data_IF_740349454576
#
_entry.id   IF_740349454576
#
_cell.length_a   1.000
_cell.length_b   1.000
_cell.length_c   1.000
_cell.angle_alpha   90.00
_cell.angle_beta   90.00
_cell.angle_gamma   90.00
#
_symmetry.space_group_name_H-M   'P 1'
#
loop_
_entity.id
_entity.type
_entity.pdbx_description
1 polymer ?
#
# COMPACT_ATOMS: atom_id res chain seq x y z
N UNK A 1 20.83 -7.13 -32.86
CA UNK A 1 19.69 -7.43 -33.12
C UNK A 1 18.91 -8.47 -33.37
N UNK A 2 17.47 -8.72 -32.86
CA UNK A 2 17.03 -10.10 -33.07
C UNK A 2 15.83 -10.16 -33.94
N UNK A 3 15.68 -11.19 -34.52
CA UNK A 3 14.36 -11.33 -35.56
C UNK A 3 13.39 -11.58 -34.97
N UNK A 4 12.48 -10.57 -35.34
CA UNK A 4 10.83 -10.74 -34.50
C UNK A 4 10.33 -11.75 -34.14
N UNK A 5 10.48 -12.50 -35.44
CA UNK A 5 10.03 -14.21 -35.33
C UNK A 5 10.46 -15.00 -34.53
N UNK A 6 11.66 -15.44 -34.77
CA UNK A 6 12.62 -16.45 -34.72
C UNK A 6 13.39 -15.99 -33.35
N UNK A 7 13.55 -15.06 -33.20
CA UNK A 7 14.35 -14.66 -32.25
C UNK A 7 15.91 -15.03 -32.23
N UNK A 8 16.19 -15.26 -33.48
CA UNK A 8 17.58 -15.22 -33.58
C UNK A 8 18.27 -14.06 -33.60
N UNK A 9 19.69 -14.25 -33.57
CA UNK A 9 20.24 -12.87 -34.34
C UNK A 9 20.58 -12.69 -36.00
N UNK A 10 20.13 -11.56 -36.01
CA UNK A 10 20.77 -10.98 -37.17
C UNK A 10 21.73 -10.94 -37.64
N UNK A 11 21.99 -11.67 -39.09
CA UNK A 11 23.45 -11.32 -39.70
C UNK A 11 23.32 -10.20 -41.06
N UNK A 12 24.36 -9.57 -41.10
CA UNK A 12 24.99 -9.03 -41.86
C UNK A 12 25.06 -9.43 -43.27
N UNK A 13 25.06 -9.08 -44.25
CA UNK A 13 25.57 -9.47 -45.96
C UNK A 13 27.10 -10.21 -45.81
N UNK A 14 28.22 -10.06 -44.64
CA UNK A 14 29.28 -10.86 -44.20
C UNK A 14 29.13 -11.48 -43.22
N UNK A 15 27.88 -12.07 -42.75
CA UNK A 15 27.76 -12.83 -41.60
C UNK A 15 27.78 -12.40 -40.30
N UNK A 16 28.07 -10.94 -40.27
CA UNK A 16 28.07 -11.11 -39.05
C UNK A 16 27.39 -10.06 -38.29
N UNK A 17 27.06 -10.63 -37.20
CA UNK A 17 25.69 -10.04 -35.94
C UNK A 17 25.60 -8.85 -36.21
N UNK A 18 24.47 -8.04 -36.66
CA UNK A 18 23.49 -6.61 -36.55
C UNK A 18 23.75 -6.81 -34.95
N UNK A 19 24.66 -5.22 -34.97
CA UNK A 19 24.15 -5.12 -33.58
C UNK A 19 23.75 -3.45 -33.78
N UNK A 20 22.86 -3.35 -32.52
CA UNK A 20 22.36 -1.65 -32.22
C UNK A 20 22.76 -1.04 -31.14
N UNK A 21 23.00 0.08 -31.01
CA UNK A 21 23.16 1.06 -29.81
C UNK A 21 22.12 1.25 -29.09
N UNK A 22 21.35 0.34 -27.81
CA UNK A 22 20.64 1.08 -27.24
C UNK A 22 20.63 1.94 -26.11
N UNK A 23 20.12 2.90 -25.76
CA UNK A 23 20.55 3.30 -24.38
C UNK A 23 19.64 3.01 -23.45
N UNK A 24 20.40 2.17 -21.98
CA UNK A 24 19.64 1.78 -20.93
C UNK A 24 20.18 2.58 -19.76
N UNK A 25 18.82 2.64 -19.61
CA UNK A 25 18.64 3.70 -17.96
C UNK A 25 19.41 2.30 -16.83
N UNK A 26 20.54 2.16 -16.40
CA UNK A 26 20.40 1.49 -15.81
C UNK A 26 20.70 2.22 -14.29
N UNK A 27 19.61 1.56 -13.12
CA UNK A 27 19.68 2.29 -12.15
C UNK A 27 20.85 2.11 -11.22
N UNK A 28 21.52 3.25 -10.82
CA UNK A 28 22.79 3.63 -9.67
C UNK A 28 22.27 3.58 -8.26
N UNK A 29 21.93 2.83 -7.33
CA UNK A 29 22.25 3.26 -5.75
C UNK A 29 23.19 3.36 -5.40
N UNK A 30 23.43 4.60 -4.43
CA UNK A 30 24.60 5.20 -3.61
C UNK A 30 24.16 4.97 -2.09
N UNK A 31 24.53 4.70 -1.25
CA UNK A 31 24.54 5.12 0.02
C UNK A 31 24.62 6.65 0.39
N UNK A 32 23.54 7.18 0.93
CA UNK A 32 23.44 8.50 1.55
C UNK A 32 23.01 8.57 2.79
N UNK A 33 23.93 9.27 3.79
CA UNK A 33 23.47 9.55 5.05
C UNK A 33 22.13 10.66 5.03
N UNK A 34 21.27 9.63 5.44
CA UNK A 34 19.99 10.49 5.68
C UNK A 34 19.94 10.60 7.61
N UNK A 35 19.38 12.01 8.17
CA UNK A 35 18.71 12.24 9.68
C UNK A 35 18.36 12.59 9.83
N UNK A 36 17.18 12.00 10.85
CA UNK A 36 15.85 12.53 11.35
C UNK A 36 15.79 14.13 11.83
N UNK A 37 14.68 14.29 11.61
CA UNK A 37 14.79 15.65 11.62
C UNK A 37 15.02 16.51 13.08
N UNK A 38 14.57 15.53 14.21
CA UNK A 38 15.28 15.89 15.98
C UNK A 38 16.57 15.79 15.75
N UNK A 39 17.58 15.09 14.89
CA UNK A 39 18.83 15.17 14.51
C UNK A 39 19.58 16.56 14.22
N UNK A 40 19.35 17.31 13.13
CA UNK A 40 19.07 18.52 12.40
C UNK A 40 19.19 19.61 12.97
N UNK A 41 20.11 20.52 13.12
CA UNK A 41 20.07 22.60 13.43
C UNK A 41 19.79 23.13 11.80
N UNK A 42 18.62 23.83 11.97
CA UNK A 42 18.27 24.58 10.93
C UNK A 42 17.30 25.19 11.19
N UNK A 43 16.59 25.60 10.29
CA UNK A 43 15.55 26.63 10.29
C UNK A 43 13.98 25.62 10.23
N UNK A 44 13.29 25.63 11.15
CA UNK A 44 11.98 24.87 10.77
C UNK A 44 11.52 24.56 9.61
N UNK A 45 11.22 23.36 9.51
CA UNK A 45 10.44 22.90 8.73
C UNK A 45 8.78 23.84 7.85
N UNK A 46 9.08 24.32 6.72
CA UNK A 46 7.57 25.20 6.89
C UNK A 46 6.43 24.31 6.73
N UNK A 47 5.38 24.74 7.80
CA UNK A 47 4.09 24.19 8.28
C UNK A 47 3.65 23.06 7.30
N UNK A 48 4.27 22.58 7.33
CA UNK A 48 2.76 21.37 6.48
C UNK A 48 1.59 22.14 6.15
N UNK A 49 1.23 22.71 4.88
CA UNK A 49 -0.15 23.37 4.53
C UNK A 49 -0.88 21.76 5.20
N UNK A 50 -1.73 22.69 6.27
CA UNK A 50 -2.51 21.52 7.13
C UNK A 50 -3.57 20.45 6.18
N UNK A 51 -2.94 19.19 5.75
CA UNK A 51 -3.71 18.00 5.10
C UNK A 51 -4.84 18.16 5.53
N UNK A 52 -6.36 18.46 5.02
CA UNK A 52 -7.48 18.40 5.54
C UNK A 52 -7.87 16.85 6.15
N UNK A 53 -6.87 15.80 6.10
CA UNK A 53 -6.30 14.94 6.88
C UNK A 53 -6.04 14.79 8.05
N UNK A 54 -5.14 15.75 8.09
CA UNK A 54 -3.95 16.32 9.13
C UNK A 54 -4.68 16.64 10.65
N UNK A 55 -6.37 17.03 10.59
CA UNK A 55 -7.13 17.11 11.33
C UNK A 55 -8.02 16.31 11.56
N UNK A 56 -7.87 14.96 11.67
CA UNK A 56 -8.06 13.57 11.90
C UNK A 56 -8.09 13.34 13.11
N UNK A 57 -7.01 13.46 14.09
CA UNK A 57 -6.68 13.16 15.33
C UNK A 57 -8.21 13.32 16.34
N UNK A 58 -9.04 12.31 16.30
CA UNK A 58 -9.63 11.47 17.60
C UNK A 58 -10.80 12.20 17.39
N UNK A 59 -11.17 13.08 16.70
CA UNK A 59 -13.20 13.67 16.42
C UNK A 59 -13.81 12.72 15.84
N UNK A 60 -15.28 12.28 16.02
CA UNK A 60 -16.08 11.43 15.56
C UNK A 60 -16.59 12.50 14.61
N UNK A 61 -16.68 13.26 14.40
CA UNK A 61 -17.41 13.94 12.84
C UNK A 61 -16.22 13.53 11.67
N UNK A 62 -14.61 13.81 11.76
CA UNK A 62 -14.03 12.99 11.20
C UNK A 62 -14.52 11.83 10.53
N UNK A 63 -14.28 10.67 11.32
CA UNK A 63 -14.38 9.17 11.73
C UNK A 63 -15.10 9.18 10.61
N UNK A 64 -16.56 9.47 10.23
CA UNK A 64 -17.56 8.87 9.04
C UNK A 64 -17.11 9.57 7.81
N UNK A 65 -16.73 10.83 7.74
CA UNK A 65 -15.80 10.97 6.31
C UNK A 65 -14.76 10.31 6.05
N UNK A 66 -14.06 9.98 7.21
CA UNK A 66 -12.61 9.26 6.49
C UNK A 66 -13.24 7.99 6.31
N UNK A 67 -14.05 7.05 7.17
CA UNK A 67 -14.73 5.48 6.64
C UNK A 67 -15.31 5.57 5.07
N UNK A 68 -15.31 6.78 4.86
CA UNK A 68 -16.55 7.21 3.34
C UNK A 68 -15.35 7.33 2.54
N UNK A 69 -14.55 8.02 2.63
CA UNK A 69 -13.45 8.12 1.88
C UNK A 69 -12.47 6.80 1.39
N UNK A 70 -12.33 5.76 2.61
CA UNK A 70 -11.62 4.64 2.78
C UNK A 70 -12.70 3.82 1.75
N UNK A 71 -14.31 3.86 2.32
CA UNK A 71 -15.05 2.70 0.75
C UNK A 71 -14.66 3.37 -0.58
N UNK A 72 -14.65 4.55 -1.09
CA UNK A 72 -14.58 4.82 -2.04
C UNK A 72 -13.26 4.84 -2.74
N UNK A 73 -11.88 4.38 -1.88
CA UNK A 73 -10.18 4.00 -2.66
C UNK A 73 -10.38 2.84 -2.43
N UNK A 74 -11.16 1.92 -1.53
CA UNK A 74 -11.66 0.27 -1.79
C UNK A 74 -11.60 0.15 -3.39
N UNK A 75 -11.06 -1.27 -3.88
CA UNK A 75 -11.07 -1.88 -5.36
C UNK A 75 -12.59 -2.67 -5.18
N UNK A 76 -13.18 -2.94 -3.61
CA UNK A 76 -14.24 -3.60 -3.64
C UNK A 76 -14.98 -3.09 -2.86
N UNK A 77 -16.32 -3.16 -2.47
CA UNK A 77 -17.68 -3.41 -2.03
C UNK A 77 -16.95 -3.28 0.03
N UNK A 78 -17.24 -2.64 0.59
CA UNK A 78 -16.91 -2.52 1.43
C UNK A 78 -18.27 -2.45 2.73
N UNK A 79 -18.55 -3.98 3.63
CA UNK A 79 -19.83 -4.07 4.24
C UNK A 79 -19.33 -4.12 5.85
N UNK A 80 -20.28 -4.06 6.56
CA UNK A 80 -20.27 -4.59 8.21
C UNK A 80 -20.77 -5.67 8.56
N UNK A 81 -20.41 -6.23 8.98
CA UNK A 81 -21.24 -7.66 9.94
C UNK A 81 -20.76 -8.13 11.00
N UNK A 82 -22.02 -8.62 11.48
CA UNK A 82 -21.42 -9.24 12.86
C UNK A 82 -20.74 -10.47 13.00
N UNK A 83 -19.49 -10.53 13.41
CA UNK A 83 -18.03 -11.37 13.20
C UNK A 83 -17.72 -12.16 14.28
N UNK A 84 -17.34 -13.11 14.63
CA UNK A 84 -16.58 -13.07 15.83
C UNK A 84 -15.20 -11.97 16.49
N UNK A 85 -15.50 -11.77 17.87
CA UNK A 85 -14.60 -10.95 18.76
C UNK A 85 -13.03 -11.34 17.92
N UNK A 86 -12.54 -12.61 17.55
CA UNK A 86 -11.65 -12.79 16.92
C UNK A 86 -10.79 -12.79 15.70
N UNK A 87 -11.98 -12.22 14.71
CA UNK A 87 -11.80 -11.56 13.68
C UNK A 87 -12.34 -10.19 12.97
N UNK A 88 -11.22 -8.84 13.01
CA UNK A 88 -11.50 -7.69 12.85
C UNK A 88 -12.11 -7.66 11.59
N UNK A 89 -12.25 -8.55 10.38
CA UNK A 89 -11.96 -8.52 8.79
C UNK A 89 -12.32 -9.42 8.01
N UNK A 90 -12.16 -9.12 6.58
CA UNK A 90 -11.88 -10.56 5.79
C UNK A 90 -11.86 -9.87 4.55
N UNK A 91 -11.09 -9.81 3.81
CA UNK A 91 -11.34 -9.74 1.99
C UNK A 91 -11.48 -11.06 1.67
N UNK A 92 -12.98 -11.22 0.59
CA UNK A 92 -13.30 -12.46 0.11
C UNK A 92 -13.07 -12.16 -1.87
N UNK A 93 -11.86 -13.08 -1.81
CA UNK A 93 -11.62 -12.88 -3.34
C UNK A 93 -12.80 -13.64 -4.47
N UNK A 94 -13.79 -14.50 -3.36
CA UNK A 94 -14.27 -15.16 -4.19
C UNK A 94 -15.81 -14.49 -4.39
N UNK A 95 -16.15 -13.20 -3.83
CA UNK A 95 -17.36 -12.31 -3.51
C UNK A 95 -16.77 -11.48 -3.71
N UNK A 96 -15.93 -10.70 -4.04
CA UNK A 96 -15.13 -9.54 -4.33
C UNK A 96 -15.59 -8.55 -3.67
N UNK A 97 -15.31 -8.83 -1.78
CA UNK A 97 -15.98 -7.63 -1.46
C UNK A 97 -14.75 -7.85 0.17
N UNK A 98 -14.67 -6.96 1.10
CA UNK A 98 -14.61 -6.65 2.67
C UNK A 98 -15.25 -6.59 3.16
N UNK A 99 -15.55 -7.48 4.08
CA UNK A 99 -16.34 -7.51 5.56
C UNK A 99 -15.36 -7.29 6.51
N UNK A 100 -16.09 -6.16 7.39
CA UNK A 100 -15.57 -5.77 8.96
C UNK A 100 -16.51 -5.87 9.87
N UNK A 101 -15.84 -5.98 10.97
CA UNK A 101 -16.81 -6.53 12.11
C UNK A 101 -17.42 -5.21 12.52
N UNK A 102 -18.86 -5.78 13.37
CA UNK A 102 -19.07 -4.38 13.92
C UNK A 102 -18.85 -4.02 15.04
N UNK A 103 -19.07 -3.10 15.55
CA UNK A 103 -18.67 -2.32 16.97
C UNK A 103 -17.38 -2.41 17.67
N UNK A 104 -16.61 -2.38 16.51
CA UNK A 104 -14.97 -2.20 16.93
C UNK A 104 -15.18 -0.72 17.05
N UNK A 105 -13.33 -0.64 17.72
CA UNK A 105 -13.50 1.04 17.87
C UNK A 105 -13.12 2.18 16.49
N UNK A 106 -13.05 3.01 16.76
CA UNK A 106 -12.88 3.86 15.57
C UNK A 106 -11.54 3.05 14.76
N UNK A 107 -10.37 3.47 15.66
CA UNK A 107 -9.12 3.19 15.06
C UNK A 107 -8.68 1.12 14.85
N UNK A 108 -9.73 0.86 15.33
CA UNK A 108 -9.59 -0.68 14.80
C UNK A 108 -10.30 -0.88 13.37
N UNK A 109 -11.34 -0.52 13.54
CA UNK A 109 -12.13 -0.33 11.97
C UNK A 109 -11.11 0.25 10.99
N UNK A 110 -10.44 1.28 11.23
CA UNK A 110 -9.65 2.04 10.02
C UNK A 110 -8.97 1.17 9.72
N UNK A 111 -8.05 0.47 11.15
CA UNK A 111 -6.81 -0.26 10.70
C UNK A 111 -7.08 -1.47 9.96
N UNK A 112 -8.07 -2.24 10.57
CA UNK A 112 -8.81 -3.55 9.75
C UNK A 112 -9.14 -2.78 8.54
N UNK A 113 -10.17 -1.86 8.15
CA UNK A 113 -10.37 -1.39 6.40
C UNK A 113 -8.76 -1.24 5.67
N UNK A 114 -8.05 -0.33 6.71
CA UNK A 114 -6.53 -0.91 5.42
C UNK A 114 -6.28 -2.19 5.45
N UNK A 115 -6.03 -2.57 6.06
CA UNK A 115 -4.94 -4.09 5.95
C UNK A 115 -6.25 -5.28 4.70
N UNK A 116 -7.15 -5.10 4.95
CA UNK A 116 -8.01 -5.98 3.91
C UNK A 116 -8.25 -4.97 3.09
N UNK A 117 -7.92 -3.63 2.41
CA UNK A 117 -8.03 -2.94 0.98
C UNK A 117 -6.47 -3.70 0.64
N UNK A 118 -5.46 -3.35 1.53
CA UNK A 118 -3.72 -3.71 1.20
C UNK A 118 -4.27 -5.16 0.65
N UNK A 119 -4.65 -6.18 1.22
CA UNK A 119 -4.84 -7.43 0.81
C UNK A 119 -6.13 -7.55 -1.01
N UNK A 120 -7.06 -6.72 -0.44
CA UNK A 120 -7.68 -6.68 -1.96
C UNK A 120 -7.17 -6.02 -3.28
N UNK A 121 -5.90 -4.84 -2.79
CA UNK A 121 -5.25 -4.32 -3.86
C UNK A 121 -4.10 -5.08 -4.25
N UNK A 122 -3.16 -6.23 -3.49
CA UNK A 122 -2.21 -6.64 -3.69
C UNK A 122 -2.23 -8.29 -3.66
N UNK A 123 -3.58 -8.80 -3.17
CA UNK A 123 -3.29 -10.40 -2.46
C UNK A 123 -4.48 -10.76 -3.65
N UNK A 124 -5.57 -10.23 -4.76
CA UNK A 124 -6.61 -10.51 -5.58
C UNK A 124 -6.10 -11.40 -6.43
N UNK A 125 -5.70 -12.39 -6.46
CA UNK A 125 -5.57 -13.27 -7.43
C UNK A 125 -6.72 -14.15 -8.29
N UNK A 126 -8.15 -13.34 -7.53
CA UNK A 126 -9.23 -13.99 -8.66
C UNK A 126 -9.36 -13.63 -9.70
N UNK A 127 -8.92 -11.81 -9.97
CA UNK A 127 -9.15 -10.71 -10.78
C UNK A 127 -8.34 -10.51 -11.86
N UNK A 128 -6.87 -10.83 -11.33
CA UNK A 128 -5.63 -10.63 -12.15
C UNK A 128 -5.42 -12.10 -12.92
N UNK A 129 -5.41 -12.01 -13.84
CA UNK A 129 -5.07 -12.44 -14.98
C UNK A 129 -3.46 -12.68 -15.29
N UNK A 130 -3.18 -13.40 -13.75
CA UNK A 130 -1.89 -13.75 -12.93
C UNK A 130 -1.47 -14.91 -13.02
N UNK A 131 -1.58 -15.43 -14.90
CA UNK A 131 -0.57 -16.41 -15.53
C UNK A 131 1.28 -16.23 -14.97
N UNK A 132 1.45 -14.65 -14.53
CA UNK A 132 2.72 -14.42 -14.24
C UNK A 132 3.63 -14.31 -12.92
N UNK A 133 2.34 -13.89 -12.11
CA UNK A 133 2.60 -13.65 -10.33
C UNK A 133 2.75 -14.96 -10.03
N UNK A 134 3.82 -15.49 -9.32
CA UNK A 134 3.49 -16.02 -8.51
C UNK A 134 2.96 -15.83 -6.71
N UNK A 135 2.46 -16.74 -6.79
CA UNK A 135 1.72 -16.12 -5.11
C UNK A 135 3.09 -16.50 -4.22
N UNK A 136 2.82 -14.98 -3.41
CA UNK A 136 3.59 -14.91 -2.20
C UNK A 136 2.77 -16.05 -1.03
N UNK A 137 4.05 -16.47 0.15
CA UNK A 137 3.36 -17.51 0.97
C UNK A 137 2.50 -16.49 1.87
N UNK A 138 1.41 -16.84 2.52
CA UNK A 138 0.19 -16.22 3.16
C UNK A 138 1.13 -15.47 3.64
N UNK A 139 2.33 -15.51 4.58
CA UNK A 139 3.02 -14.69 5.75
C UNK A 139 3.45 -13.76 5.55
N UNK A 140 4.26 -13.55 4.20
CA UNK A 140 4.82 -12.64 3.44
C UNK A 140 3.19 -11.57 3.32
N UNK A 141 2.16 -11.73 2.55
CA UNK A 141 0.60 -11.50 2.39
C UNK A 141 0.65 -10.54 3.68
N UNK A 142 0.13 -11.08 4.34
CA UNK A 142 -0.08 -11.03 5.92
C UNK A 142 0.70 -9.21 6.53
N UNK A 143 2.36 -9.64 6.39
CA UNK A 143 3.38 -8.80 6.68
C UNK A 143 2.90 -7.19 5.46
N UNK A 144 3.19 -7.83 4.21
CA UNK A 144 2.62 -6.60 3.57
C UNK A 144 1.45 -5.69 3.77
N UNK A 145 0.31 -6.61 4.07
CA UNK A 145 -1.18 -6.02 4.46
C UNK A 145 -0.92 -5.44 5.48
N UNK A 146 -0.13 -5.42 6.91
CA UNK A 146 -0.32 -5.20 8.53
C UNK A 146 0.81 -3.70 8.25
N UNK A 147 2.09 -3.65 7.48
CA UNK A 147 2.80 -2.66 6.82
C UNK A 147 2.56 -1.82 6.65
N UNK A 148 1.53 -2.03 5.44
CA UNK A 148 0.44 -0.99 4.59
C UNK A 148 -0.78 -0.74 5.93
N UNK A 149 -1.01 -1.14 6.52
CA UNK A 149 -2.00 -0.49 7.55
C UNK A 149 -1.40 0.06 8.26
N UNK A 150 -0.32 -0.20 8.74
CA UNK A 150 0.47 0.78 9.56
C UNK A 150 0.95 2.18 8.96
N UNK A 151 1.74 2.04 8.42
CA UNK A 151 1.91 3.09 7.33
C UNK A 151 0.85 4.28 6.70
N UNK A 152 -0.30 3.41 6.56
CA UNK A 152 -1.15 4.45 6.31
C UNK A 152 -2.07 4.91 7.95
N UNK A 153 -2.00 4.08 8.49
CA UNK A 153 -2.73 5.29 10.04
C UNK A 153 -1.86 6.29 10.35
N UNK A 154 -0.70 5.39 10.72
CA UNK A 154 0.57 7.08 11.05
C UNK A 154 0.34 7.88 10.03
N UNK A 155 -0.12 7.92 9.06
CA UNK A 155 0.43 9.00 8.10
C UNK A 155 -0.47 9.92 8.20
N UNK A 156 -1.73 9.94 8.39
CA UNK A 156 -3.04 9.79 8.95
C UNK A 156 -3.28 10.49 10.62
N UNK A 157 -2.27 10.17 11.31
CA UNK A 157 -2.14 10.11 12.93
C UNK A 157 -3.20 9.23 13.55
N UNK A 158 -3.47 8.12 13.40
CA UNK A 158 -3.73 7.43 13.95
C UNK A 158 -2.85 6.29 14.53
N UNK A 159 -2.94 6.40 15.76
CA UNK A 159 -1.90 5.25 16.56
C UNK A 159 -2.65 4.12 16.50
N UNK A 160 -1.98 2.95 15.57
CA UNK A 160 -2.58 1.18 15.64
C UNK A 160 -1.87 0.60 16.69
N UNK A 161 -0.96 1.10 17.94
CA UNK A 161 -0.33 0.54 18.70
C UNK A 161 0.96 -0.28 18.13
N UNK A 162 2.06 -0.67 18.80
CA UNK A 162 3.00 -1.45 18.86
C UNK A 162 3.08 -2.70 17.93
N UNK A 163 1.91 -3.12 18.27
CA UNK A 163 1.40 -4.76 17.24
C UNK A 163 2.03 -5.22 15.95
N UNK A 164 2.10 -3.66 15.30
CA UNK A 164 2.51 -4.30 13.57
C UNK A 164 3.91 -4.73 13.81
N UNK A 165 4.86 -4.03 14.67
CA UNK A 165 6.59 -4.27 14.55
C UNK A 165 6.63 -5.43 14.66
N UNK A 166 6.12 -6.63 15.91
CA UNK A 166 6.56 -7.98 15.72
C UNK A 166 6.53 -8.33 14.52
N UNK A 167 5.58 -8.71 13.67
CA UNK A 167 5.51 -9.42 12.36
C UNK A 167 6.67 -8.31 11.37
N UNK A 168 7.05 -7.45 11.40
CA UNK A 168 7.96 -6.96 10.42
C UNK A 168 9.82 -7.80 10.82
N UNK A 169 9.53 -7.71 12.09
CA UNK A 169 10.84 -8.08 12.41
C UNK A 169 11.23 -9.44 12.82
N UNK A 170 10.48 -10.50 12.80
CA UNK A 170 9.97 -11.82 12.49
C UNK A 170 10.40 -12.26 11.36
N UNK A 171 9.75 -11.89 10.17
CA UNK A 171 9.81 -11.62 9.03
C UNK A 171 11.00 -11.31 8.56
N UNK A 172 11.59 -10.37 8.33
CA UNK A 172 13.10 -9.73 8.02
C UNK A 172 14.13 -10.94 8.38
N UNK A 173 13.59 -11.62 9.66
CA UNK A 173 14.81 -12.39 10.04
C UNK A 173 15.00 -13.86 8.73
N UNK A 174 13.44 -13.88 8.42
CA UNK A 174 13.78 -14.80 7.87
C UNK A 174 13.87 -14.45 6.20
N UNK A 175 13.25 -14.03 5.43
CA UNK A 175 13.45 -12.96 4.08
C UNK A 175 14.64 -12.86 3.52
N UNK A 176 15.15 -13.46 2.26
CA UNK A 176 16.36 -13.10 1.15
C UNK A 176 16.07 -11.69 1.41
N UNK A 177 17.12 -11.15 1.22
CA UNK A 177 17.30 -9.60 0.66
C UNK A 177 17.06 -9.13 -0.48
N UNK A 178 16.67 -9.47 -1.14
CA UNK A 178 16.31 -9.16 -2.97
C UNK A 178 14.76 -9.08 -2.30
N UNK A 179 14.18 -10.47 -1.90
CA UNK A 179 13.08 -10.39 -1.48
C UNK A 179 12.02 -9.40 -0.94
N UNK A 180 12.79 -8.99 0.33
CA UNK A 180 12.55 -7.91 1.96
C UNK A 180 12.63 -6.77 1.08
N UNK A 181 13.65 -6.17 -0.20
CA UNK A 181 13.96 -5.28 -1.21
C UNK A 181 12.19 -4.80 -2.12
N UNK A 182 11.60 -6.16 -2.48
CA UNK A 182 10.71 -5.75 -3.03
C UNK A 182 9.59 -5.39 -2.72
N UNK A 183 9.24 -6.71 -1.54
CA UNK A 183 7.70 -6.03 -0.56
C UNK A 183 8.34 -4.85 0.12
N UNK A 184 9.57 -4.46 0.48
CA UNK A 184 9.57 -2.52 1.02
C UNK A 184 8.99 -1.77 -0.14
N UNK A 185 9.54 -1.50 -1.06
CA UNK A 185 8.96 -1.03 -2.67
C UNK A 185 7.90 -1.49 -2.88
N UNK A 186 6.68 -2.74 -2.98
CA UNK A 186 5.57 -2.94 -2.70
C UNK A 186 4.73 -2.20 -1.65
N UNK A 187 5.16 -2.32 -0.43
CA UNK A 187 4.73 -1.67 0.43
C UNK A 187 4.34 -0.20 0.22
N UNK A 188 5.68 0.46 -0.05
CA UNK A 188 5.96 1.86 0.05
C UNK A 188 4.77 2.34 -1.07
N UNK A 189 4.81 1.86 -2.14
CA UNK A 189 4.01 2.44 -3.49
C UNK A 189 2.55 2.29 -3.06
N UNK A 190 1.89 0.84 -2.71
CA UNK A 190 0.64 0.54 -2.21
C UNK A 190 0.10 1.44 -1.12
N UNK A 191 1.06 1.88 0.07
CA UNK A 191 0.89 2.51 1.18
C UNK A 191 0.43 4.34 0.37
N UNK A 192 1.15 4.69 -0.19
CA UNK A 192 0.98 5.60 -0.84
C UNK A 192 -0.01 6.04 -1.91
N UNK A 193 -0.06 4.67 -2.30
CA UNK A 193 -1.32 5.12 -3.44
C UNK A 193 -2.40 4.78 -2.75
N UNK A 194 -3.08 4.15 -1.42
CA UNK A 194 -4.13 4.38 -0.54
C UNK A 194 -4.24 5.51 0.07
N UNK A 195 -3.07 6.36 0.40
CA UNK A 195 -2.81 7.81 1.31
C UNK A 195 -3.20 8.97 0.09
N UNK A 196 -2.80 9.06 -1.04
CA UNK A 196 -3.73 9.73 -2.16
C UNK A 196 -4.54 9.58 -2.56
N UNK A 197 -5.48 8.30 -2.25
CA UNK A 197 -7.13 8.14 -3.21
C UNK A 197 -7.63 8.74 -1.79
N UNK A 198 -7.41 8.34 -0.82
CA UNK A 198 -8.07 8.29 0.78
C UNK A 198 -7.89 10.31 0.86
N UNK A 199 -7.13 11.20 0.75
CA UNK A 199 -6.83 12.12 0.85
C UNK A 199 -8.06 12.70 -0.10
N UNK A 200 -7.62 12.62 -1.45
CA UNK A 200 -8.61 12.92 -2.26
C UNK A 200 -10.11 12.76 -2.32
N UNK A 201 -10.30 11.40 -1.46
CA UNK A 201 -12.17 11.51 -1.62
C UNK A 201 -12.68 11.67 -0.28
N UNK A 202 -11.74 12.41 0.59
CA UNK A 202 -11.69 12.58 1.85
C UNK A 202 -12.43 14.15 1.42
N UNK A 203 -11.43 14.78 0.23
CA UNK A 203 -11.70 16.17 0.74
C UNK A 203 -13.08 16.18 -0.54
N UNK A 204 -13.14 15.70 -1.04
CA UNK A 204 -14.81 15.40 -1.78
C UNK A 204 -15.60 15.11 -0.96
N UNK A 205 -16.02 14.41 0.00
CA UNK A 205 -17.01 14.12 0.81
C UNK A 205 -16.97 15.39 1.78
N UNK A 206 -16.06 15.69 2.34
CA UNK A 206 -16.28 17.24 3.19
C UNK A 206 -16.96 18.02 2.49
N UNK A 207 -16.16 18.38 0.81
CA UNK A 207 -17.32 19.36 0.42
C UNK A 207 -18.56 19.20 0.10
N UNK A 208 -19.13 17.26 -0.04
CA UNK A 208 -20.50 17.28 0.16
C UNK A 208 -21.14 17.86 0.72
N UNK A 209 -20.60 17.14 2.14
CA UNK A 209 -21.11 17.25 3.57
C UNK A 209 -20.97 19.00 3.86
N UNK A 210 -20.87 19.50 3.24
CA UNK A 210 -20.87 21.48 3.90
C UNK A 210 -21.53 22.00 2.68
N UNK A 211 -22.08 21.25 1.81
CA UNK A 211 -23.40 21.86 0.78
C UNK A 211 -24.67 21.46 1.14
N UNK A 212 -24.82 20.28 2.02
CA UNK A 212 -25.89 19.53 2.63
C UNK A 212 -26.79 21.05 4.28
#
# INVERSE_FOLDING_TARGET
KLDPDTKLPILDADGKIVTEEKEIEIPMFRPVKVFDYAQTDGKPLPERVASPVANLTGSVENYEAFMEALRRSSPVPVEFKSLSAEMDGYFSPKSQSITLREGMSEVQTVSAAVHEIAHAKLHNYGLQQVAERKAKSRNTEEVEAESISFMVCAYFGIETGANSFGYVATWSKNAELPEFRASLDTIGKTANGIITDVEKHFAEVCKERAME
#
